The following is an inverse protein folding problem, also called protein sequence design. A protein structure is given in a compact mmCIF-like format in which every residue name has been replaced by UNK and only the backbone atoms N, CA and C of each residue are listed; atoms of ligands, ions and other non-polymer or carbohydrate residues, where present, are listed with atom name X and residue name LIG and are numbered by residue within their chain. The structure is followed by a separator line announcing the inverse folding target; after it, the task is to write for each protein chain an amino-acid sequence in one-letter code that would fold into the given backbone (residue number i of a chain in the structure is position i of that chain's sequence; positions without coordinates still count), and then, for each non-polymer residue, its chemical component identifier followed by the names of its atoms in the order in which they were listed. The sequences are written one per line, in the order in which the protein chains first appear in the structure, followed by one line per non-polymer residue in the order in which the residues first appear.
data_IF_347457310812
#
_entry.id   IF_347457310812
#
_cell.length_a   1.000
_cell.length_b   1.000
_cell.length_c   1.000
_cell.angle_alpha   90.00
_cell.angle_beta   90.00
_cell.angle_gamma   90.00
#
_symmetry.space_group_name_H-M   'P 1'
#
loop_
_entity.id
_entity.type
_entity.pdbx_description
1 polymer ?
#
# COMPACT_ATOMS: atom_id res chain seq x y z
N UNK A 1 15.30 4.07 -2.63
CA UNK A 1 14.31 3.14 -2.18
C UNK A 1 14.73 1.80 -1.53
N UNK A 2 14.56 1.38 -0.32
CA UNK A 2 15.46 0.35 0.08
C UNK A 2 14.05 -0.60 -0.12
N UNK A 3 14.85 -2.06 -1.35
CA UNK A 3 14.03 -3.09 -1.94
C UNK A 3 15.03 -4.00 -1.75
N UNK A 4 14.35 -5.26 -1.28
CA UNK A 4 14.91 -6.85 -1.43
C UNK A 4 14.36 -7.73 -1.95
N UNK A 5 15.17 -8.29 -2.72
CA UNK A 5 14.39 -9.49 -3.81
C UNK A 5 14.79 -10.87 -3.46
N UNK A 6 13.43 -11.98 -2.83
CA UNK A 6 13.80 -13.27 -2.65
C UNK A 6 13.18 -14.04 -4.08
N UNK A 7 14.31 -14.42 -4.41
CA UNK A 7 14.03 -15.50 -5.62
C UNK A 7 14.35 -16.89 -5.63
N UNK A 8 13.11 -17.72 -5.68
CA UNK A 8 13.43 -18.93 -5.73
C UNK A 8 13.22 -19.83 -6.79
N UNK A 9 14.02 -21.08 -7.04
CA UNK A 9 14.77 -21.47 -8.29
C UNK A 9 13.82 -21.43 -9.72
N UNK A 10 12.17 -21.30 -9.06
CA UNK A 10 11.34 -21.24 -10.52
C UNK A 10 10.01 -20.70 -9.40
N UNK A 11 10.41 -19.71 -9.58
CA UNK A 11 8.79 -19.03 -9.56
C UNK A 11 7.97 -18.74 -10.39
N UNK A 12 6.79 -19.11 -9.80
CA UNK A 12 4.88 -18.98 -10.47
C UNK A 12 4.58 -17.73 -10.90
N UNK A 13 5.55 -16.48 -9.80
CA UNK A 13 4.61 -15.33 -9.77
C UNK A 13 5.72 -14.45 -8.94
N UNK A 14 4.73 -13.14 -8.89
CA UNK A 14 5.76 -12.25 -8.03
C UNK A 14 4.91 -12.16 -6.89
N UNK A 15 5.28 -11.21 -5.87
CA UNK A 15 4.71 -10.97 -4.84
C UNK A 15 5.34 -9.77 -4.13
N UNK A 16 4.55 -8.68 -4.21
CA UNK A 16 5.03 -6.81 -3.92
C UNK A 16 4.65 -6.95 -2.43
N UNK A 17 5.78 -6.73 -1.92
CA UNK A 17 4.90 -6.63 0.01
C UNK A 17 5.38 -5.28 0.19
N UNK A 18 4.84 -4.31 1.01
CA UNK A 18 4.84 -3.03 1.60
C UNK A 18 4.29 -2.76 2.82
N UNK A 19 4.87 -2.67 3.99
CA UNK A 19 3.94 -2.23 4.95
C UNK A 19 4.60 -1.31 5.58
N UNK A 20 3.53 -0.20 6.97
CA UNK A 20 3.85 0.50 7.31
C UNK A 20 5.39 0.85 8.19
N UNK A 21 5.31 -0.05 8.93
CA UNK A 21 6.35 -1.01 9.71
C UNK A 21 7.81 -1.14 8.83
N UNK A 22 7.49 -0.93 7.78
CA UNK A 22 8.48 -1.57 6.36
C UNK A 22 8.54 -3.16 6.14
N UNK A 23 9.70 -3.41 5.87
CA UNK A 23 10.46 -4.88 5.65
C UNK A 23 10.41 -5.94 6.82
N UNK A 24 10.49 -5.10 8.08
CA UNK A 24 10.81 -6.01 9.08
C UNK A 24 9.84 -5.97 9.71
N UNK A 25 8.58 -5.87 9.73
CA UNK A 25 7.14 -6.07 9.47
C UNK A 25 6.43 -7.36 8.72
N UNK A 26 7.22 -7.64 8.06
CA UNK A 26 6.65 -8.31 6.69
C UNK A 26 7.25 -9.93 6.27
N UNK A 27 8.22 -10.56 7.95
CA UNK A 27 8.65 -11.60 7.63
C UNK A 27 7.46 -12.75 7.58
N UNK A 28 6.12 -12.44 7.97
CA UNK A 28 4.54 -13.80 7.63
C UNK A 28 4.43 -13.71 6.19
N UNK A 29 3.93 -12.63 5.64
CA UNK A 29 4.06 -12.41 4.37
C UNK A 29 4.80 -13.01 3.27
N UNK A 30 6.49 -13.03 3.66
CA UNK A 30 7.53 -13.11 3.07
C UNK A 30 7.14 -14.93 3.11
N UNK A 31 7.28 -15.32 4.39
CA UNK A 31 7.53 -16.37 4.12
C UNK A 31 5.89 -17.31 3.82
N UNK A 32 5.03 -16.84 3.48
CA UNK A 32 3.74 -17.16 2.94
C UNK A 32 3.90 -17.18 1.46
N UNK A 33 4.20 -15.99 1.51
CA UNK A 33 4.40 -15.91 -0.43
C UNK A 33 5.28 -17.40 -0.97
N UNK A 34 6.92 -16.61 -0.11
CA UNK A 34 7.85 -17.90 -1.08
C UNK A 34 7.38 -19.62 -0.71
N UNK A 35 6.79 -19.69 0.43
CA UNK A 35 6.03 -21.12 0.28
C UNK A 35 5.22 -21.76 -0.88
N UNK A 36 4.39 -20.31 -1.27
CA UNK A 36 3.47 -20.11 -2.22
C UNK A 36 4.67 -20.86 -3.67
N UNK A 37 5.62 -20.51 -3.62
CA UNK A 37 6.71 -20.57 -4.94
C UNK A 37 6.80 -19.47 -5.33
N UNK A 38 6.79 -18.05 -5.02
CA UNK A 38 6.22 -16.84 -5.40
C UNK A 38 8.00 -16.06 -5.05
N UNK A 39 8.23 -15.44 -6.48
CA UNK A 39 9.31 -14.45 -6.35
C UNK A 39 8.81 -13.19 -5.01
N UNK A 40 9.56 -13.02 -4.17
CA UNK A 40 9.31 -11.83 -3.28
C UNK A 40 9.85 -10.51 -3.39
N UNK A 41 8.97 -9.16 -3.92
CA UNK A 41 9.49 -7.83 -3.35
C UNK A 41 9.03 -7.15 -2.26
N UNK A 42 10.11 -6.79 -1.30
CA UNK A 42 10.08 -6.13 -0.22
C UNK A 42 10.46 -4.86 -0.30
N UNK A 43 9.74 -3.91 -0.28
CA UNK A 43 10.27 -2.37 -0.05
C UNK A 43 9.43 -1.76 0.70
N UNK A 44 10.10 -0.15 1.03
CA UNK A 44 10.02 0.61 2.44
C UNK A 44 9.96 1.87 1.47
N UNK A 45 8.45 2.44 0.95
CA UNK A 45 8.11 3.64 0.05
C UNK A 45 8.59 4.21 1.03
N UNK A 46 8.25 5.89 0.71
CA UNK A 46 8.21 7.15 1.40
C UNK A 46 7.73 7.43 2.89
N UNK A 47 8.44 7.26 4.00
CA UNK A 47 8.23 7.49 5.39
C UNK A 47 7.59 6.44 6.31
N UNK A 48 8.06 5.21 5.61
CA UNK A 48 7.40 3.86 5.87
C UNK A 48 8.69 3.53 6.42
N UNK A 49 9.15 2.05 6.88
CA UNK A 49 10.49 1.42 7.49
C UNK A 49 11.40 1.85 7.55
N UNK A 50 12.61 2.06 6.99
CA UNK A 50 13.87 2.54 7.44
C UNK A 50 13.86 3.41 6.50
N UNK A 51 13.00 4.22 6.09
CA UNK A 51 12.64 5.30 5.03
C UNK A 51 11.69 6.49 6.49
N UNK A 52 11.17 6.25 6.89
CA UNK A 52 10.37 6.79 8.01
C UNK A 52 11.26 7.88 8.96
N UNK A 53 10.23 9.34 8.65
CA UNK A 53 10.55 10.43 8.97
C UNK A 53 9.80 10.86 9.43
N UNK A 54 10.14 12.13 10.49
CA UNK A 54 9.12 12.82 11.58
C UNK A 54 8.38 13.49 10.38
N UNK A 55 6.87 13.15 11.67
CA UNK A 55 5.83 14.04 10.79
C UNK A 55 5.72 15.20 10.02
N UNK A 56 6.66 16.22 10.50
CA UNK A 56 6.51 17.46 10.36
C UNK A 56 7.66 17.12 9.39
N UNK A 57 8.04 16.74 8.56
CA UNK A 57 9.12 16.74 7.04
C UNK A 57 7.88 16.18 6.38
N UNK A 58 6.72 15.47 6.65
CA UNK A 58 5.60 14.96 5.93
C UNK A 58 4.78 16.73 5.65
N UNK A 59 4.56 17.15 6.68
CA UNK A 59 3.53 18.58 6.99
C UNK A 59 4.50 19.21 5.99
N UNK A 60 5.54 20.01 6.03
CA UNK A 60 6.46 20.66 4.64
C UNK A 60 6.34 19.95 3.12
N UNK A 61 6.45 19.42 2.94
CA UNK A 61 6.11 18.43 1.77
C UNK A 61 4.56 18.77 1.46
N UNK A 62 3.52 18.90 2.45
CA UNK A 62 2.11 19.26 1.97
C UNK A 62 2.18 20.70 1.97
N UNK A 63 2.97 21.86 2.16
CA UNK A 63 2.53 22.77 2.56
C UNK A 63 3.62 23.41 1.35
N UNK A 64 4.76 22.57 0.52
CA UNK A 64 4.85 23.02 -0.53
C UNK A 64 4.68 22.34 -1.98
N UNK A 65 2.79 22.27 -1.51
CA UNK A 65 1.74 21.89 -2.90
C UNK A 65 1.69 20.49 -3.21
N UNK A 66 2.87 19.67 -2.66
CA UNK A 66 2.91 18.47 -2.78
C UNK A 66 2.04 17.50 -2.24
N UNK A 67 1.61 15.88 -2.22
CA UNK A 67 0.89 15.11 -1.69
C UNK A 67 1.52 13.99 -1.05
N UNK A 68 2.36 13.96 0.59
CA UNK A 68 2.63 12.78 0.75
C UNK A 68 2.23 11.65 0.20
N UNK A 69 0.88 11.08 0.12
CA UNK A 69 0.33 9.85 -0.46
C UNK A 69 0.56 9.52 -2.08
N UNK A 70 0.71 10.55 -2.56
CA UNK A 70 0.85 10.96 -3.76
C UNK A 70 2.13 10.34 -4.43
N UNK A 71 3.11 10.78 -3.31
CA UNK A 71 4.33 10.17 -3.48
C UNK A 71 4.42 8.82 -3.36
N UNK A 72 3.94 8.55 -2.20
CA UNK A 72 3.57 7.07 -2.16
C UNK A 72 3.47 5.80 -2.94
N UNK A 73 1.87 6.48 -3.16
CA UNK A 73 1.70 5.95 -4.88
C UNK A 73 2.40 6.05 -6.48
N UNK A 74 2.82 6.69 -6.15
CA UNK A 74 3.86 6.79 -7.36
C UNK A 74 4.84 5.90 -7.34
N UNK A 75 6.08 6.14 -6.08
CA UNK A 75 6.73 5.52 -6.02
C UNK A 75 6.57 3.54 -6.00
N UNK A 76 5.03 3.38 -5.53
CA UNK A 76 4.45 1.81 -5.41
C UNK A 76 4.13 1.74 -7.09
N UNK A 77 3.67 2.33 -7.47
CA UNK A 77 3.96 2.27 -9.17
C UNK A 77 4.71 1.82 -10.23
N UNK A 78 5.84 2.71 -9.91
CA UNK A 78 7.36 2.75 -10.28
C UNK A 78 7.41 1.15 -9.45
N UNK A 79 7.10 0.15 -8.54
CA UNK A 79 7.64 -0.66 -8.17
C UNK A 79 6.81 -1.80 -8.73
N UNK A 80 5.24 -1.75 -8.88
CA UNK A 80 4.58 -2.19 -9.86
C UNK A 80 5.35 -2.64 -11.20
N UNK A 81 5.94 -1.40 -11.94
CA UNK A 81 6.28 -1.65 -13.14
C UNK A 81 7.82 -2.19 -13.59
N UNK A 82 8.16 -2.23 -12.25
CA UNK A 82 9.79 -2.99 -12.16
C UNK A 82 9.41 -4.59 -12.26
N UNK A 83 8.18 -4.66 -10.85
CA UNK A 83 7.79 -6.46 -10.85
C UNK A 83 7.21 -6.89 -12.22
N UNK A 84 6.46 -6.06 -13.11
CA UNK A 84 5.51 -6.36 -13.79
C UNK A 84 6.30 -7.10 -15.17
N UNK A 85 8.05 -6.44 -14.91
CA UNK A 85 9.30 -7.09 -15.86
C UNK A 85 10.04 -8.12 -15.26
N UNK A 86 9.60 -8.64 -14.32
CA UNK A 86 10.09 -10.39 -13.81
C UNK A 86 8.58 -10.94 -14.17
N UNK A 87 7.57 -10.55 -14.08
CA UNK A 87 6.38 -11.83 -14.34
C UNK A 87 4.96 -11.16 -14.59
N UNK A 88 4.46 -11.68 -15.43
CA UNK A 88 2.95 -11.18 -15.68
C UNK A 88 2.30 -11.53 -14.70
N UNK A 89 2.00 -12.72 -13.51
CA UNK A 89 0.96 -12.42 -12.94
C UNK A 89 2.19 -11.84 -11.17
N UNK A 90 1.31 -10.55 -10.90
CA UNK A 90 1.60 -10.09 -9.91
C UNK A 90 0.76 -9.60 -8.89
N UNK A 91 1.11 -10.35 -7.74
CA UNK A 91 0.23 -9.68 -6.21
C UNK A 91 1.07 -8.80 -5.65
N UNK A 92 0.21 -7.85 -5.14
CA UNK A 92 0.74 -6.83 -4.12
C UNK A 92 0.02 -7.50 -2.47
N UNK A 93 0.82 -7.16 -1.78
CA UNK A 93 0.23 -7.23 0.02
C UNK A 93 0.90 -6.09 0.62
N UNK A 94 -0.12 -5.53 1.35
CA UNK A 94 0.26 -4.08 1.99
C UNK A 94 -0.52 -4.23 3.28
N UNK A 95 0.35 -4.10 4.42
CA UNK A 95 -0.02 -4.01 6.10
C UNK A 95 0.10 -2.69 6.41
N UNK A 96 -0.99 -2.48 7.67
CA UNK A 96 -0.67 -1.05 7.95
C UNK A 96 -1.65 -0.71 8.23
N UNK A 97 -1.73 0.95 8.68
CA UNK A 97 -2.98 1.73 8.33
C UNK A 97 -2.70 3.00 6.79
N UNK A 98 -1.62 2.65 6.83
CA UNK A 98 -0.99 3.76 5.87
C UNK A 98 -1.02 3.40 4.11
N UNK A 99 -0.02 2.02 4.26
CA UNK A 99 0.20 0.93 2.68
C UNK A 99 -1.31 0.51 2.24
N UNK A 100 -1.89 -0.16 3.18
CA UNK A 100 -3.16 -0.45 2.47
C UNK A 100 -3.71 0.53 1.80
N UNK A 101 -3.85 1.69 1.89
CA UNK A 101 -4.79 3.26 1.44
C UNK A 101 -3.89 3.34 0.23
N UNK A 102 -2.90 3.01 -0.01
CA UNK A 102 -1.77 3.29 -0.87
C UNK A 102 -1.81 2.28 -2.09
N UNK A 103 -2.05 1.29 -1.25
CA UNK A 103 -2.23 0.11 -2.42
C UNK A 103 -3.64 -0.44 -3.47
N UNK A 104 -4.40 -0.01 -2.46
CA UNK A 104 -5.85 0.10 -2.91
C UNK A 104 -5.76 1.60 -4.14
N UNK A 105 -4.95 2.56 -4.01
CA UNK A 105 -4.92 3.73 -4.65
C UNK A 105 -4.09 3.12 -6.20
N UNK A 106 -2.72 2.74 -5.49
CA UNK A 106 -2.08 1.91 -7.17
C UNK A 106 -3.18 1.35 -7.93
N UNK A 107 -4.22 0.50 -6.84
CA UNK A 107 -4.78 0.00 -7.63
C UNK A 107 -5.26 0.28 -8.55
N UNK A 108 -6.52 1.32 -8.45
CA UNK A 108 -7.42 2.13 -8.40
C UNK A 108 -6.88 2.51 -10.11
N UNK A 109 -5.63 2.79 -10.05
CA UNK A 109 -5.09 3.71 -11.03
C UNK A 109 -4.33 2.72 -12.49
N UNK A 110 -4.05 1.78 -11.76
CA UNK A 110 -3.60 0.31 -12.97
C UNK A 110 -3.85 -0.79 -12.14
N UNK A 111 -5.43 -1.63 -12.52
CA UNK A 111 -6.32 -2.46 -11.95
C UNK A 111 -5.39 -3.74 -12.65
N UNK A 112 -5.30 -3.31 -14.43
CA UNK A 112 -4.52 -4.56 -14.84
C UNK A 112 -3.42 -4.62 -14.58
N UNK A 113 -2.25 -4.34 -13.50
CA UNK A 113 -1.15 -4.46 -13.44
C UNK A 113 -0.98 -5.66 -12.13
N UNK A 114 -2.38 -6.21 -11.62
CA UNK A 114 -2.62 -6.73 -10.65
C UNK A 114 -3.27 -7.78 -10.76
N UNK A 115 -2.58 -9.04 -10.55
CA UNK A 115 -3.67 -10.15 -10.27
C UNK A 115 -4.32 -10.18 -8.84
N UNK A 116 -3.69 -9.63 -7.61
CA UNK A 116 -4.45 -9.79 -6.64
C UNK A 116 -4.29 -8.37 -5.81
N UNK A 117 -4.63 -7.95 -4.96
CA UNK A 117 -4.43 -7.49 -3.74
C UNK A 117 -4.93 -8.40 -2.57
N UNK A 118 -4.25 -8.12 -1.66
CA UNK A 118 -4.51 -8.49 0.23
C UNK A 118 -3.65 -7.06 0.71
N UNK A 119 -4.91 -7.10 1.47
CA UNK A 119 -4.27 -5.48 2.93
C UNK A 119 -4.98 -6.19 3.80
N UNK A 120 -4.21 -5.50 5.02
CA UNK A 120 -4.39 -5.80 6.21
C UNK A 120 -4.53 -4.88 7.00
N UNK A 121 -5.87 -4.72 7.50
CA UNK A 121 -6.44 -3.25 8.07
C UNK A 121 -6.24 -2.18 7.30
N UNK A 122 -6.86 -2.39 6.16
CA UNK A 122 -7.92 -1.22 5.62
C UNK A 122 -9.22 -0.38 6.11
N UNK A 123 -8.94 0.60 6.00
CA UNK A 123 -9.70 1.14 6.93
C UNK A 123 -11.02 1.51 6.15
N UNK A 124 -12.57 1.26 6.26
CA UNK A 124 -13.82 0.95 5.70
C UNK A 124 -14.34 2.81 4.98
N UNK A 125 -13.56 3.80 5.38
CA UNK A 125 -13.30 4.95 4.83
C UNK A 125 -12.62 6.02 4.92
N UNK A 126 -12.29 6.88 4.20
CA UNK A 126 -10.99 7.55 5.16
C UNK A 126 -11.94 9.34 6.14
N UNK A 127 -13.45 9.25 6.12
CA UNK A 127 -14.32 10.00 7.12
C UNK A 127 -13.66 9.00 8.68
N UNK A 128 -13.04 8.12 8.83
CA UNK A 128 -12.50 7.63 10.01
C UNK A 128 -11.51 8.74 10.99
N UNK A 129 -10.67 9.03 9.86
CA UNK A 129 -10.16 9.66 9.97
C UNK A 129 -10.38 11.64 11.30
N UNK A 130 -11.81 11.74 10.60
CA UNK A 130 -12.35 12.82 11.16
C UNK A 130 -12.91 12.48 12.32
N UNK A 131 -13.70 11.10 12.67
CA UNK A 131 -14.60 10.20 13.59
C UNK A 131 -13.61 9.95 14.83
N UNK A 132 -12.70 9.29 14.23
CA UNK A 132 -11.59 9.28 15.72
C UNK A 132 -10.52 10.18 16.01
N UNK A 133 -9.93 9.84 17.26
CA UNK A 133 -9.37 10.76 17.79
C UNK A 133 -7.62 10.36 17.43
N UNK A 134 -7.28 10.17 15.80
CA UNK A 134 -6.18 9.59 15.21
C UNK A 134 -5.72 11.10 15.28
N UNK A 135 -4.56 10.95 16.13
CA UNK A 135 -3.66 11.87 15.88
C UNK A 135 -2.77 12.08 14.14
N UNK A 136 -2.99 13.07 14.37
CA UNK A 136 -2.38 13.65 12.32
C UNK A 136 -0.85 12.53 12.03
N UNK A 137 -0.25 12.98 13.77
CA UNK A 137 1.16 12.00 13.34
C UNK A 137 1.18 10.74 13.19
N UNK A 138 0.24 10.09 13.69
CA UNK A 138 -0.03 8.60 13.15
C UNK A 138 -0.14 8.41 11.82
N UNK A 139 -1.01 9.08 10.96
CA UNK A 139 -1.04 8.61 9.88
C UNK A 139 -0.97 10.22 9.11
N UNK A 140 0.11 10.78 8.66
CA UNK A 140 0.24 11.74 8.18
C UNK A 140 -0.47 12.18 6.66
N UNK A 141 0.56 10.65 5.74
CA UNK A 141 0.08 10.87 4.42
C UNK A 141 -1.61 10.73 4.40
N UNK A 142 -2.62 10.11 5.51
CA UNK A 142 -3.73 9.98 5.03
C UNK A 142 -4.57 11.77 5.11
N UNK A 143 -4.12 12.11 5.54
CA UNK A 143 -4.69 13.81 5.34
C UNK A 143 -4.42 14.22 4.11
N UNK A 144 -4.69 13.54 2.69
CA UNK A 144 -4.53 14.31 1.92
C UNK A 144 -5.65 15.34 1.25
N UNK A 145 -5.14 16.41 1.38
CA UNK A 145 -6.55 17.52 1.22
C UNK A 145 -7.07 16.73 -0.06
N UNK A 146 -8.58 17.41 -0.09
CA UNK A 146 -9.35 17.01 -1.16
C UNK A 146 -9.82 15.70 -1.31
N UNK A 147 -9.08 14.60 -0.97
CA UNK A 147 -9.35 13.51 -1.29
C UNK A 147 -10.72 13.16 -1.23
N UNK A 148 -10.99 13.16 0.22
CA UNK A 148 -12.67 12.47 0.68
C UNK A 148 -13.93 13.23 0.05
N UNK A 149 -13.16 14.15 -0.82
CA UNK A 149 -14.61 15.43 -1.42
C UNK A 149 -14.93 14.53 -2.72
N UNK A 150 -13.93 13.37 -3.17
CA UNK A 150 -14.12 13.11 -4.41
C UNK A 150 -14.28 11.93 -4.25
N UNK A 151 -13.12 11.32 -3.59
CA UNK A 151 -13.38 9.59 -3.61
C UNK A 151 -13.14 9.14 -2.33
N UNK A 152 -14.17 8.31 -1.47
CA UNK A 152 -13.78 7.56 -0.08
C UNK A 152 -13.47 5.91 -0.65
N UNK A 153 -12.72 5.17 0.36
CA UNK A 153 -12.45 4.09 0.11
C UNK A 153 -13.25 2.88 -0.61
N UNK A 154 -14.71 3.13 -0.82
CA UNK A 154 -15.85 2.30 -1.35
C UNK A 154 -15.46 2.55 -2.85
N UNK A 155 -15.78 4.04 -3.01
CA UNK A 155 -15.10 4.11 -4.72
C UNK A 155 -13.50 4.15 -5.13
N UNK A 156 -13.24 3.32 -4.92
CA UNK A 156 -11.12 3.01 -4.65
C UNK A 156 -11.24 1.87 -5.04
N UNK A 157 -12.59 0.82 -4.84
CA UNK A 157 -12.71 -0.33 -4.31
C UNK A 157 -13.59 -0.81 -6.06
N UNK A 158 -14.27 0.34 -6.31
CA UNK A 158 -15.10 0.31 -7.25
C UNK A 158 -14.20 0.25 -8.61
N UNK A 159 -13.33 0.97 -8.45
CA UNK A 159 -12.33 1.30 -9.08
C UNK A 159 -11.08 0.65 -9.79
N UNK A 160 -10.75 0.07 -8.33
CA UNK A 160 -9.88 -1.00 -8.47
C UNK A 160 -10.32 -2.63 -9.02
N UNK A 161 -11.86 -2.64 -9.01
CA UNK A 161 -12.13 -3.75 -10.23
C UNK A 161 -11.78 -3.78 -11.87
N UNK A 162 -11.41 -4.94 -12.35
CA UNK A 162 -11.19 -6.28 -11.53
C UNK A 162 -10.72 -7.30 -10.63
N UNK A 163 -9.79 -6.33 -9.60
CA UNK A 163 -8.54 -6.83 -9.29
C UNK A 163 -9.37 -7.46 -7.95
N UNK A 164 -9.07 -8.96 -7.70
CA UNK A 164 -9.76 -9.32 -6.10
C UNK A 164 -9.09 -8.62 -5.19
N UNK A 165 -9.63 -8.21 -4.21
CA UNK A 165 -9.28 -7.88 -3.42
C UNK A 165 -9.44 -8.59 -1.56
N UNK A 166 -8.83 -9.10 -0.97
CA UNK A 166 -8.41 -10.27 0.73
C UNK A 166 -8.55 -8.68 1.57
N UNK A 167 -8.51 -8.95 2.53
CA UNK A 167 -8.66 -7.90 3.92
C UNK A 167 -9.16 -8.72 5.07
N UNK A 168 -8.48 -9.74 5.82
CA UNK A 168 -8.61 -10.80 6.42
C UNK A 168 -8.86 -9.85 7.92
N UNK A 169 -8.75 -8.47 8.34
CA UNK A 169 -8.53 -7.59 9.47
C UNK A 169 -8.94 -6.67 8.90
N UNK A 170 -10.05 -5.94 7.72
CA UNK A 170 -10.70 -5.18 7.86
C UNK A 170 -11.33 -4.16 8.98
N UNK A 171 -11.23 -3.15 8.92
CA UNK A 171 -11.51 -2.29 10.60
C UNK A 171 -13.23 -2.11 9.96
N UNK A 172 -13.89 -2.23 11.05
CA UNK A 172 -15.07 -2.24 11.42
C UNK A 172 -15.94 -1.20 10.85
N UNK A 173 -16.88 -1.55 9.73
CA UNK A 173 -17.37 -1.25 8.75
C UNK A 173 -18.57 0.05 9.00
N UNK A 174 -18.83 0.88 8.29
CA UNK A 174 -19.59 2.34 8.60
C UNK A 174 -21.19 1.79 8.55
N UNK A 175 -21.91 1.78 9.45
CA UNK A 175 -23.45 1.23 9.45
C UNK A 175 -24.05 2.70 8.79
#
# INVERSE_FOLDING_TARGET
MPLTEYTPPRPRGTELLIADGGRSALAGPLATALAQGRRVLVADIFATGELRTDPRHQMLVATAGQRPLGIQVGQLLALLATASQKSRVLHLTAHGRICPVVALIAAALKPQALASLTTNALIDSLGRLIDWPLSYDATPPLYCFGLLAEFDIPDLIALSAPVPLADPHRGPLRR
#
